data_IF_773576458848
#
_entry.id   IF_773576458848
#
_cell.length_a   1.000
_cell.length_b   1.000
_cell.length_c   1.000
_cell.angle_alpha   90.00
_cell.angle_beta   90.00
_cell.angle_gamma   90.00
#
_symmetry.space_group_name_H-M   'P 1'
#
loop_
_entity.id
_entity.type
_entity.pdbx_description
1 polymer ?
#
# COMPACT_ATOMS: atom_id res chain seq x y z
N UNK A 1 3.26 15.94 10.45
CA UNK A 1 3.05 14.25 9.78
C UNK A 1 1.89 14.07 8.71
N UNK A 2 2.39 13.34 7.55
CA UNK A 2 1.45 12.94 6.29
C UNK A 2 0.72 11.61 6.71
N UNK A 3 -0.44 11.70 6.14
CA UNK A 3 -0.96 10.65 5.98
C UNK A 3 -1.79 10.42 4.95
N UNK A 4 -1.87 8.89 4.00
CA UNK A 4 -1.96 8.57 3.02
C UNK A 4 -2.68 7.98 2.91
N UNK A 5 -4.19 8.33 2.23
CA UNK A 5 -5.15 6.78 2.53
C UNK A 5 -5.50 6.26 0.80
N UNK A 6 -4.88 5.52 0.65
CA UNK A 6 -4.99 4.45 -0.46
C UNK A 6 -5.71 3.52 -0.72
N UNK A 7 -6.61 3.20 -1.62
CA UNK A 7 -7.85 2.36 -1.95
C UNK A 7 -7.33 2.00 -3.21
N UNK A 8 -7.32 0.32 -3.08
CA UNK A 8 -6.63 -0.47 -4.37
C UNK A 8 -8.19 -1.15 -4.65
N UNK A 9 -8.57 -0.65 -5.94
CA UNK A 9 -9.99 -1.60 -6.41
C UNK A 9 -9.08 -2.78 -7.50
N UNK A 10 -9.53 -3.80 -7.39
CA UNK A 10 -9.46 -5.27 -7.67
C UNK A 10 -9.65 -5.69 -8.92
N UNK A 11 -8.94 -6.20 -9.96
CA UNK A 11 -9.31 -6.75 -11.31
C UNK A 11 -10.51 -7.14 -11.47
N UNK A 12 -11.46 -8.04 -12.07
CA UNK A 12 -12.40 -8.72 -11.98
C UNK A 12 -12.18 -9.69 -11.57
N UNK A 13 -12.34 -10.38 -10.72
CA UNK A 13 -12.56 -12.13 -10.54
C UNK A 13 -11.53 -12.07 -9.18
N UNK A 14 -11.13 -10.49 -8.80
CA UNK A 14 -9.55 -11.26 -8.08
C UNK A 14 -10.37 -10.75 -6.29
N UNK A 15 -9.47 -11.37 -5.58
CA UNK A 15 -10.31 -11.46 -3.88
C UNK A 15 -9.18 -10.11 -3.50
N UNK A 16 -9.57 -9.01 -2.77
CA UNK A 16 -8.48 -8.00 -2.54
C UNK A 16 -6.88 -8.62 -1.78
N UNK A 17 -7.70 -9.78 -0.44
CA UNK A 17 -6.33 -10.92 0.21
C UNK A 17 -5.74 -11.06 -0.90
N UNK A 18 -5.77 -11.59 -2.03
CA UNK A 18 -5.08 -12.27 -2.89
C UNK A 18 -3.58 -11.12 -3.12
N UNK A 19 -4.08 -10.20 -2.98
CA UNK A 19 -3.40 -8.43 -3.54
C UNK A 19 -2.60 -8.43 -2.54
N UNK A 20 -2.95 -8.40 -1.36
CA UNK A 20 -2.30 -8.31 0.02
C UNK A 20 -1.22 -9.47 0.33
N UNK A 21 -1.63 -10.63 0.37
CA UNK A 21 -0.83 -11.72 0.04
C UNK A 21 0.50 -11.58 -0.63
N UNK A 22 0.11 -10.99 -2.26
CA UNK A 22 1.51 -11.05 -2.79
C UNK A 22 2.43 -10.08 -2.45
N UNK A 23 1.84 -8.98 -2.20
CA UNK A 23 2.72 -7.58 -1.48
C UNK A 23 3.41 -8.29 -0.01
N UNK A 24 2.82 -8.90 0.33
CA UNK A 24 3.14 -9.44 1.77
C UNK A 24 4.27 -10.55 1.35
N UNK A 25 4.07 -11.55 0.68
CA UNK A 25 5.36 -12.52 0.21
C UNK A 25 6.53 -11.80 -0.44
N UNK A 26 6.46 -10.34 -0.84
CA UNK A 26 7.76 -9.59 -1.14
C UNK A 26 7.96 -9.02 -0.11
N UNK A 27 7.71 -9.38 0.88
CA UNK A 27 8.03 -8.67 2.08
C UNK A 27 7.99 -7.18 2.19
N UNK A 28 7.13 -6.36 1.74
CA UNK A 28 7.24 -4.96 1.03
C UNK A 28 6.05 -4.08 2.23
N UNK A 29 5.32 -4.85 3.33
CA UNK A 29 4.82 -4.06 4.28
C UNK A 29 5.75 -4.19 5.30
N UNK A 30 6.14 -5.20 5.89
CA UNK A 30 7.42 -5.24 6.33
C UNK A 30 8.42 -4.45 6.67
N UNK A 31 9.50 -4.17 5.11
CA UNK A 31 10.13 -3.53 4.64
C UNK A 31 9.72 -1.87 5.01
N UNK A 32 8.65 -1.47 4.32
CA UNK A 32 8.29 -0.23 4.68
C UNK A 32 8.26 0.12 6.46
N UNK A 33 7.41 -0.85 6.88
CA UNK A 33 7.39 -0.28 8.83
C UNK A 33 8.63 -0.29 9.12
N UNK A 34 9.83 -1.06 8.98
CA UNK A 34 11.01 -0.92 9.33
C UNK A 34 11.63 0.48 8.80
N UNK A 35 10.81 1.31 8.06
CA UNK A 35 11.62 2.65 7.43
C UNK A 35 11.87 3.56 8.35
N UNK A 36 12.69 4.37 8.51
CA UNK A 36 12.77 5.35 9.69
C UNK A 36 11.58 6.49 9.00
N UNK A 37 11.39 7.39 10.01
CA UNK A 37 10.26 7.70 9.64
C UNK A 37 8.77 7.22 9.36
N UNK A 38 8.27 6.04 9.23
CA UNK A 38 7.31 5.09 9.07
C UNK A 38 6.77 5.46 10.37
N UNK A 39 5.48 5.82 10.54
CA UNK A 39 4.29 5.89 11.99
C UNK A 39 3.92 4.73 12.05
N UNK A 40 3.02 4.51 10.76
CA UNK A 40 1.97 3.66 10.55
C UNK A 40 2.18 2.97 8.89
N UNK A 41 1.85 1.53 8.60
CA UNK A 41 1.64 0.89 7.59
C UNK A 41 0.71 0.71 7.45
N UNK A 42 -0.24 -0.17 7.30
CA UNK A 42 -1.37 -0.79 7.92
C UNK A 42 -2.65 -0.88 6.94
N UNK A 43 -2.41 -2.46 5.86
CA UNK A 43 -3.59 -2.84 5.00
C UNK A 43 -5.47 -3.20 6.03
N UNK A 44 -6.00 -2.91 5.46
CA UNK A 44 -7.52 -3.40 5.84
C UNK A 44 -8.18 -3.70 4.91
N UNK A 45 -9.13 -5.07 5.06
CA UNK A 45 -9.94 -4.97 4.44
C UNK A 45 -11.66 -4.66 4.32
N UNK A 46 -12.01 -3.61 3.68
CA UNK A 46 -13.17 -2.81 3.70
C UNK A 46 -14.66 -3.95 4.24
N UNK A 47 -15.07 -3.79 5.31
CA UNK A 47 -16.22 -4.42 5.81
C UNK A 47 -17.43 -4.42 4.95
N UNK A 48 -17.62 -3.31 3.88
CA UNK A 48 -18.84 -2.83 2.91
C UNK A 48 -18.34 -2.80 1.73
N UNK A 49 -17.06 -3.41 1.16
CA UNK A 49 -16.80 -3.94 0.24
C UNK A 49 -15.64 -4.88 0.18
N UNK A 50 -15.72 -5.75 -1.00
CA UNK A 50 -15.09 -6.60 -0.84
C UNK A 50 -14.67 -6.93 -2.48
N UNK A 51 -14.23 -5.58 -2.98
CA UNK A 51 -13.30 -5.70 -3.90
C UNK A 51 -12.28 -4.80 -3.80
N UNK A 52 -12.12 -3.98 -2.75
CA UNK A 52 -11.08 -3.26 -1.90
C UNK A 52 -10.25 -3.58 -0.81
N UNK A 53 -9.06 -3.15 -1.56
CA UNK A 53 -7.97 -3.16 -0.37
C UNK A 53 -7.42 -1.61 -0.06
N UNK A 54 -7.88 -1.65 1.43
CA UNK A 54 -7.34 -0.42 2.05
C UNK A 54 -5.90 0.09 2.77
N UNK A 55 -5.11 0.89 2.05
CA UNK A 55 -3.76 0.94 3.00
C UNK A 55 -3.66 2.08 3.64
N UNK A 56 -3.44 2.48 5.17
CA UNK A 56 -3.49 3.33 5.92
C UNK A 56 -1.96 3.78 5.91
N UNK A 57 -1.23 5.00 5.83
CA UNK A 57 0.19 5.10 5.29
C UNK A 57 0.47 6.69 6.31
N UNK A 58 1.56 6.60 7.32
CA UNK A 58 1.53 8.22 8.14
C UNK A 58 2.82 7.82 8.06
N UNK A 59 3.49 9.09 7.57
CA UNK A 59 5.09 9.13 7.76
C UNK A 59 5.05 10.32 8.44
N UNK A 60 6.05 10.52 9.42
CA UNK A 60 6.93 11.44 10.51
C UNK A 60 6.85 13.00 9.09
N UNK A 61 7.22 13.07 7.80
CA UNK A 61 7.27 14.39 7.68
C UNK A 61 7.57 13.68 5.83
N UNK A 62 7.59 14.96 5.07
CA UNK A 62 7.68 15.15 3.67
C UNK A 62 9.26 14.03 3.19
N UNK A 63 10.29 13.98 4.13
CA UNK A 63 11.69 13.40 3.72
C UNK A 63 11.60 12.22 3.93
N UNK A 64 11.06 12.10 4.69
CA UNK A 64 10.61 10.32 5.02
C UNK A 64 9.24 9.49 3.84
N UNK A 65 8.71 10.42 3.47
CA UNK A 65 7.23 10.03 2.56
C UNK A 65 8.57 9.73 1.14
N UNK A 66 9.84 11.05 1.36
CA UNK A 66 10.34 11.11 -0.39
C UNK A 66 11.15 10.08 -0.21
N UNK A 67 11.95 9.27 0.82
CA UNK A 67 12.72 8.33 0.83
C UNK A 67 12.22 7.22 0.71
N UNK A 68 11.24 6.89 1.12
CA UNK A 68 9.95 5.57 1.26
C UNK A 68 9.98 5.05 -0.53
N UNK A 69 9.82 6.71 -1.24
CA UNK A 69 10.20 6.57 -2.67
C UNK A 69 10.71 6.09 -3.37
N UNK A 70 12.28 5.89 -2.53
CA UNK A 70 13.17 5.75 -3.58
C UNK A 70 13.36 4.54 -2.87
N UNK A 71 13.06 3.70 -2.38
CA UNK A 71 13.60 2.31 -1.93
C UNK A 71 13.32 1.19 -2.79
N UNK A 72 14.14 0.06 -2.73
CA UNK A 72 13.73 -0.83 -3.83
C UNK A 72 12.29 -1.55 -4.10
N UNK A 73 12.16 -1.79 -2.09
CA UNK A 73 10.65 -2.41 -2.34
C UNK A 73 9.62 -1.24 -2.88
N UNK A 74 9.26 0.10 -2.54
CA UNK A 74 8.60 1.02 -2.94
C UNK A 74 8.42 0.62 -4.89
N UNK A 75 9.61 0.60 -5.83
CA UNK A 75 9.58 0.27 -6.81
C UNK A 75 9.12 -0.79 -7.12
N UNK A 76 8.77 -2.20 -6.31
CA UNK A 76 8.43 -3.04 -7.00
C UNK A 76 6.84 -3.19 -7.20
N UNK A 77 6.32 -2.39 -6.11
CA UNK A 77 5.13 -2.15 -6.10
C UNK A 77 4.11 -2.30 -7.82
N UNK A 78 4.61 -1.61 -8.18
CA UNK A 78 3.66 -1.43 -9.91
C UNK A 78 4.03 -2.42 -10.32
N UNK A 79 4.72 -3.72 -10.10
CA UNK A 79 4.59 -4.71 -11.06
C UNK A 79 3.69 -6.05 -10.38
N UNK A 80 3.43 -5.49 -8.67
CA UNK A 80 2.46 -6.51 -8.27
C UNK A 80 1.17 -5.92 -8.28
N UNK A 81 0.64 -4.77 -8.32
CA UNK A 81 -0.65 -4.12 -8.63
C UNK A 81 -1.03 -4.39 -10.04
N UNK A 82 -0.29 -4.10 -10.96
CA UNK A 82 -0.57 -4.86 -12.71
C UNK A 82 -1.08 -5.66 -12.55
N UNK A 83 -1.25 -7.01 -11.77
CA UNK A 83 -1.22 -8.54 -11.75
C UNK A 83 -2.94 -8.29 -11.29
N UNK A 84 -3.07 -7.41 -10.04
CA UNK A 84 -4.11 -7.56 -9.04
C UNK A 84 -5.41 -6.30 -9.01
N UNK A 85 -4.55 -5.02 -9.36
CA UNK A 85 -5.23 -3.66 -9.13
C UNK A 85 -5.58 -3.37 -10.23
N UNK A 86 -7.30 -2.81 -10.71
CA UNK A 86 -7.36 -2.24 -11.65
C UNK A 86 -7.76 -0.71 -11.53
N UNK A 87 -7.77 -0.40 -10.33
CA UNK A 87 -7.53 1.34 -9.93
C UNK A 87 -7.12 1.52 -8.69
N UNK A 88 -6.24 2.77 -8.47
CA UNK A 88 -5.57 3.02 -7.01
C UNK A 88 -6.71 4.43 -6.89
N UNK A 89 -7.45 4.62 -5.65
CA UNK A 89 -7.34 6.01 -5.28
C UNK A 89 -6.48 6.49 -4.34
N UNK A 90 -5.87 7.64 -4.19
CA UNK A 90 -5.10 8.16 -3.51
C UNK A 90 -5.45 9.53 -2.69
N UNK A 91 -5.21 9.54 -1.28
CA UNK A 91 -5.96 10.87 -1.15
C UNK A 91 -4.67 11.16 0.30
N UNK A 92 -4.42 12.42 0.37
CA UNK A 92 -3.32 12.96 1.42
C UNK A 92 -3.84 13.70 2.48
N UNK A 93 -3.44 13.83 3.40
CA UNK A 93 -4.03 14.47 5.10
C UNK A 93 -2.97 15.28 5.54
#
# INVERSE_FOLDING_TARGET
MIQLHVTYTMKPGIHPKACFDALNAANIPSLCRHEKGNIRYSYYLPADNDNQLFLLEIWKNNDALTDHQQTSHFQQIPSIKEKYVAHTDLQRF
#
